data_IF_413327330026
#
_entry.id   IF_413327330026
#
_cell.length_a   1.000
_cell.length_b   1.000
_cell.length_c   1.000
_cell.angle_alpha   90.00
_cell.angle_beta   90.00
_cell.angle_gamma   90.00
#
_symmetry.space_group_name_H-M   'P 1'
#
loop_
_entity.id
_entity.type
_entity.pdbx_description
1 polymer ?
#
# COMPACT_ATOMS: atom_id res chain seq x y z
N UNK A 1 20.74 11.81 -24.68
CA UNK A 1 21.12 12.19 -23.32
C UNK A 1 20.01 11.57 -22.77
N UNK A 2 20.56 10.60 -21.58
CA UNK A 2 19.17 9.59 -20.48
C UNK A 2 18.74 10.47 -19.52
N UNK A 3 17.19 10.07 -19.39
CA UNK A 3 16.97 11.32 -18.47
C UNK A 3 17.12 10.93 -16.71
N UNK A 4 18.15 11.25 -16.01
CA UNK A 4 18.41 10.57 -15.10
C UNK A 4 17.34 11.60 -13.98
N UNK A 5 17.02 10.96 -12.57
CA UNK A 5 16.97 11.70 -11.40
C UNK A 5 17.51 10.90 -10.40
N UNK A 6 18.31 11.57 -9.02
CA UNK A 6 19.32 11.11 -8.30
C UNK A 6 18.43 9.92 -7.42
N UNK A 7 18.49 8.75 -6.90
CA UNK A 7 17.87 8.21 -5.64
C UNK A 7 17.87 8.46 -4.53
N UNK A 8 18.31 9.91 -4.13
CA UNK A 8 18.07 11.07 -3.27
C UNK A 8 16.42 11.41 -3.74
N UNK A 9 16.40 12.15 -4.63
CA UNK A 9 15.37 12.53 -5.37
C UNK A 9 14.37 11.68 -5.48
N UNK A 10 14.30 10.52 -5.91
CA UNK A 10 13.16 9.46 -5.64
C UNK A 10 12.98 9.13 -4.65
N UNK A 11 13.92 8.83 -3.98
CA UNK A 11 13.60 8.29 -2.45
C UNK A 11 12.41 9.56 -1.42
N UNK A 12 12.71 10.58 -1.94
CA UNK A 12 11.58 11.48 -1.58
C UNK A 12 10.27 11.23 -1.03
N UNK A 13 9.82 10.78 -1.99
CA UNK A 13 8.70 10.06 -2.85
C UNK A 13 8.16 8.91 -1.90
N UNK A 14 9.02 7.72 -1.65
CA UNK A 14 9.12 6.56 -0.92
C UNK A 14 9.53 6.59 0.02
N UNK A 15 10.00 8.25 0.86
CA UNK A 15 9.86 8.14 2.26
C UNK A 15 8.97 8.42 2.74
N UNK A 16 8.02 9.51 2.28
CA UNK A 16 6.48 9.83 2.34
C UNK A 16 5.89 8.40 2.60
N UNK A 17 5.76 7.38 1.29
CA UNK A 17 4.83 6.42 1.59
C UNK A 17 5.04 5.82 2.69
N UNK A 18 6.83 5.75 2.96
CA UNK A 18 6.96 5.04 4.57
C UNK A 18 7.02 5.69 5.63
N UNK A 19 6.25 6.66 5.51
CA UNK A 19 5.77 7.16 6.71
C UNK A 19 4.08 6.58 7.14
N UNK A 20 3.60 6.29 6.48
CA UNK A 20 1.82 5.37 6.20
C UNK A 20 1.97 4.40 7.14
N UNK A 21 1.08 4.55 8.15
CA UNK A 21 0.53 3.65 9.58
C UNK A 21 -0.69 2.89 9.39
N UNK A 22 -1.40 2.80 8.41
CA UNK A 22 -2.76 2.12 8.71
C UNK A 22 -2.67 1.48 6.88
N UNK A 23 -2.88 0.22 6.85
CA UNK A 23 -3.00 -0.54 5.93
C UNK A 23 -3.97 -1.02 6.08
N UNK A 24 -5.26 -0.68 5.24
CA UNK A 24 -6.69 -1.01 4.21
C UNK A 24 -7.19 -1.88 3.62
N UNK A 25 -7.86 -2.81 3.88
CA UNK A 25 -8.52 -3.93 2.72
C UNK A 25 -9.54 -3.63 2.57
N UNK A 26 -9.91 -3.04 1.18
CA UNK A 26 -11.20 -2.51 0.82
C UNK A 26 -12.22 -2.81 -0.27
N UNK A 27 -13.40 -2.92 -0.70
CA UNK A 27 -14.12 -3.17 -1.49
C UNK A 27 -14.50 -2.25 -1.85
N UNK A 28 -13.80 -1.86 -3.24
CA UNK A 28 -13.85 -1.10 -4.39
C UNK A 28 -12.80 0.07 -4.43
N UNK A 29 -12.56 0.90 -5.10
CA UNK A 29 -11.22 1.72 -4.72
C UNK A 29 -12.08 3.10 -3.79
N UNK A 30 -11.30 3.64 -2.69
CA UNK A 30 -11.66 4.82 -2.10
C UNK A 30 -11.60 5.82 -3.13
N UNK A 31 -13.05 6.65 -2.87
CA UNK A 31 -12.22 8.54 -3.88
C UNK A 31 -11.77 9.06 -3.32
N UNK A 32 -11.16 9.20 -1.82
CA UNK A 32 -11.01 10.20 -0.52
C UNK A 32 -10.31 9.43 0.19
N UNK A 33 -9.68 10.08 0.87
CA UNK A 33 -9.68 9.88 2.39
C UNK A 33 -10.33 9.31 3.08
N UNK A 34 -11.16 9.59 3.31
CA UNK A 34 -12.57 9.26 4.01
C UNK A 34 -13.41 8.25 3.89
N UNK A 35 -13.18 8.00 2.41
CA UNK A 35 -14.36 7.08 1.71
C UNK A 35 -13.10 5.50 2.14
N UNK A 36 -11.95 5.57 2.75
CA UNK A 36 -11.61 4.31 3.24
C UNK A 36 -11.89 3.59 4.19
N UNK A 37 -12.39 4.28 5.05
CA UNK A 37 -13.21 3.90 6.30
C UNK A 37 -14.75 3.36 5.80
N UNK A 38 -15.32 3.48 4.97
CA UNK A 38 -16.41 3.40 4.13
C UNK A 38 -16.60 2.23 4.03
N UNK A 39 -14.92 1.94 2.98
CA UNK A 39 -15.17 0.30 2.19
C UNK A 39 -14.03 -0.35 2.85
N UNK A 40 -13.67 -0.09 4.28
CA UNK A 40 -12.90 -1.17 5.04
C UNK A 40 -13.77 -2.52 5.08
N UNK A 41 -12.88 -3.20 4.94
CA UNK A 41 -13.10 -4.74 5.10
C UNK A 41 -12.08 -5.54 6.42
N UNK A 42 -11.07 -4.77 6.07
CA UNK A 42 -9.75 -5.18 7.52
C UNK A 42 -8.82 -4.21 6.96
N UNK A 43 -7.89 -4.32 8.45
CA UNK A 43 -7.64 -3.20 8.69
C UNK A 43 -6.28 -3.79 9.63
N UNK A 44 -5.02 -2.88 9.55
CA UNK A 44 -3.65 -3.03 10.17
C UNK A 44 -2.76 -2.21 10.61
N UNK A 45 -2.09 -1.75 11.60
CA UNK A 45 -1.13 -1.12 11.62
C UNK A 45 0.03 -1.63 11.13
N UNK A 46 0.46 -0.56 10.52
CA UNK A 46 2.06 -0.51 10.34
C UNK A 46 3.08 0.24 10.25
N UNK A 47 4.14 0.17 10.08
CA UNK A 47 5.16 1.02 10.77
C UNK A 47 6.47 0.97 9.49
N UNK A 48 7.47 2.31 9.67
CA UNK A 48 8.54 2.08 9.39
C UNK A 48 9.81 0.65 9.26
N UNK A 49 9.01 -0.13 10.20
CA UNK A 49 10.02 -1.22 10.08
C UNK A 49 9.33 -2.41 9.02
N UNK A 50 8.17 -2.25 8.35
CA UNK A 50 7.48 -2.87 7.26
C UNK A 50 7.65 -2.06 5.86
N UNK A 51 8.59 -1.37 6.19
CA UNK A 51 8.89 -0.53 4.66
C UNK A 51 10.62 -1.08 4.01
N UNK A 52 10.72 -1.51 3.49
CA UNK A 52 12.46 -1.55 2.50
C UNK A 52 12.01 -0.51 1.28
N UNK A 53 13.70 -0.20 1.36
CA UNK A 53 13.56 0.16 0.12
C UNK A 53 14.96 -0.16 -0.94
N UNK A 54 14.55 -0.06 -2.10
CA UNK A 54 15.87 -1.24 -3.22
C UNK A 54 15.75 -0.22 -4.93
N UNK A 55 16.77 -0.70 -5.49
CA UNK A 55 16.59 -0.30 -6.78
C UNK A 55 15.30 -0.69 -7.26
N UNK A 56 14.25 -0.13 -8.21
CA UNK A 56 13.76 -0.23 -9.13
C UNK A 56 13.56 -1.24 -10.03
N UNK A 57 12.83 -2.50 -10.41
CA UNK A 57 12.80 -4.13 -11.19
C UNK A 57 13.27 -3.12 -12.41
N UNK A 58 13.02 -2.13 -13.15
CA UNK A 58 13.45 -1.64 -14.22
C UNK A 58 13.95 -0.29 -14.69
N UNK A 59 13.82 0.85 -13.60
CA UNK A 59 14.78 2.10 -12.76
C UNK A 59 13.97 2.52 -12.22
N UNK A 60 15.06 3.48 -11.72
CA UNK A 60 14.36 4.17 -10.49
C UNK A 60 14.37 3.49 -8.90
N UNK A 61 13.44 3.56 -8.11
CA UNK A 61 13.61 3.19 -6.66
C UNK A 61 12.12 2.60 -6.50
N UNK A 62 12.04 1.96 -5.35
CA UNK A 62 11.12 1.75 -5.37
C UNK A 62 10.84 1.01 -3.59
N UNK A 63 9.75 0.68 -2.77
CA UNK A 63 9.49 0.53 -1.54
C UNK A 63 8.83 -0.51 -1.65
N UNK A 64 9.38 -1.29 -0.93
CA UNK A 64 8.61 -2.86 -0.57
C UNK A 64 7.95 -2.74 1.29
N UNK A 65 6.38 -3.10 0.71
CA UNK A 65 5.66 -2.91 2.12
C UNK A 65 5.68 -4.96 2.33
N UNK A 66 5.99 -4.82 4.04
CA UNK A 66 6.08 -6.44 3.87
C UNK A 66 4.66 -6.52 4.26
N UNK A 67 4.62 -8.44 4.26
CA UNK A 67 3.82 -8.78 4.21
C UNK A 67 2.47 -8.90 5.33
N UNK A 68 1.79 -8.67 5.31
CA UNK A 68 0.99 -8.68 7.06
C UNK A 68 -0.14 -9.79 6.90
N UNK A 69 -0.08 -10.75 8.04
CA UNK A 69 -0.74 -11.81 8.21
C UNK A 69 -1.71 -11.62 9.03
N UNK A 70 -2.54 -12.40 9.22
CA UNK A 70 -3.53 -12.76 10.24
C UNK A 70 -4.34 -11.55 10.29
N UNK A 71 -4.81 -10.54 9.48
CA UNK A 71 -5.44 -9.43 10.20
C UNK A 71 -6.74 -9.88 10.05
N UNK A 72 -7.68 -9.48 11.03
CA UNK A 72 -8.97 -9.58 11.58
C UNK A 72 -10.08 -8.95 10.40
N UNK A 73 -11.29 -9.69 9.85
CA UNK A 73 -12.02 -9.53 8.97
C UNK A 73 -13.11 -8.84 9.77
N UNK A 74 -13.52 -7.20 9.56
CA UNK A 74 -14.29 -6.75 10.46
C UNK A 74 -15.99 -6.67 9.48
N UNK A 75 -15.64 -6.87 8.57
CA UNK A 75 -16.67 -6.48 7.47
C UNK A 75 -16.83 -7.20 6.06
N UNK A 76 -18.25 -7.96 5.95
CA UNK A 76 -18.10 -8.67 4.76
C UNK A 76 -17.81 -8.32 3.62
N UNK A 77 -17.54 -8.82 2.36
CA UNK A 77 -17.59 -8.41 0.87
C UNK A 77 -16.22 -8.76 0.14
N UNK A 78 -15.96 -8.06 -1.33
CA UNK A 78 -14.67 -8.43 -2.13
C UNK A 78 -13.89 -7.75 -2.25
N UNK A 79 -12.43 -7.95 -1.34
CA UNK A 79 -11.63 -7.35 -1.29
C UNK A 79 -10.95 -7.19 -2.84
N UNK A 80 -10.50 -5.90 -3.56
CA UNK A 80 -9.83 -5.57 -4.75
C UNK A 80 -8.88 -4.97 -4.72
N UNK A 81 -8.73 -4.10 -3.37
CA UNK A 81 -7.61 -2.87 -3.34
C UNK A 81 -7.36 -2.84 -2.05
N UNK A 82 -6.12 -2.59 -1.76
CA UNK A 82 -5.40 -2.09 -0.85
C UNK A 82 -4.76 -0.94 -0.50
N UNK A 83 -5.25 -0.33 0.71
CA UNK A 83 -4.26 1.42 0.77
C UNK A 83 -3.70 1.28 1.61
N UNK A 84 -2.53 2.01 1.91
CA UNK A 84 -2.27 2.42 3.05
C UNK A 84 -1.86 4.04 3.42
N UNK A 85 -1.88 4.26 4.00
CA UNK A 85 -2.34 6.03 4.09
C UNK A 85 -1.54 6.27 5.71
N UNK A 86 -1.30 7.53 6.17
CA UNK A 86 -0.52 8.43 6.92
C UNK A 86 -1.31 9.32 7.80
N UNK A 87 -2.82 9.16 7.72
CA UNK A 87 -3.55 9.80 8.19
C UNK A 87 -4.69 10.86 7.36
N UNK A 88 -3.52 11.52 6.44
CA UNK A 88 -3.89 12.82 5.75
C UNK A 88 -3.60 12.15 4.09
N UNK A 89 -2.79 11.79 4.04
CA UNK A 89 -2.39 11.09 2.65
C UNK A 89 -2.29 9.29 2.14
N UNK A 90 -2.94 9.14 1.30
CA UNK A 90 -3.00 7.75 1.29
C UNK A 90 -2.19 7.20 -0.70
N UNK A 91 -2.28 5.84 -0.35
CA UNK A 91 -1.77 5.43 -1.81
C UNK A 91 -2.59 4.13 -2.07
N UNK A 92 -3.16 3.91 -3.23
CA UNK A 92 -4.03 2.54 -3.42
C UNK A 92 -3.63 1.88 -4.42
N UNK A 93 -3.83 0.56 -4.24
CA UNK A 93 -2.93 -0.42 -5.55
C UNK A 93 -3.97 -1.50 -5.38
N UNK A 94 -4.32 -1.85 -6.34
CA UNK A 94 -5.18 -3.11 -7.21
C UNK A 94 -4.62 -4.61 -6.21
N UNK A 95 -5.56 -5.71 -5.75
CA UNK A 95 -5.28 -6.80 -5.73
C UNK A 95 -6.03 -7.75 -6.37
N UNK A 96 -5.53 -9.18 -6.58
CA UNK A 96 -6.33 -9.73 -6.96
C UNK A 96 -7.98 -9.70 -5.88
N UNK A 97 -9.18 -10.32 -6.51
CA UNK A 97 -10.19 -10.02 -6.25
C UNK A 97 -10.38 -11.35 -4.92
N UNK A 98 -11.08 -10.99 -3.73
CA UNK A 98 -11.16 -12.17 -3.03
C UNK A 98 -12.42 -11.79 -1.90
N UNK A 99 -12.99 -12.75 -1.91
CA UNK A 99 -14.72 -12.84 -0.95
C UNK A 99 -13.95 -12.58 0.42
N UNK A 100 -14.19 -11.84 1.34
CA UNK A 100 -14.03 -11.89 2.64
C UNK A 100 -14.95 -12.06 3.52
N UNK A 101 -15.10 -12.80 5.03
CA UNK A 101 -15.87 -13.23 5.40
C UNK A 101 -15.69 -12.27 7.10
N UNK A 102 -16.73 -11.97 7.78
CA UNK A 102 -16.48 -11.17 9.29
C UNK A 102 -15.73 -12.08 9.97
N UNK A 103 -15.33 -12.49 10.99
CA UNK A 103 -14.62 -13.32 11.92
C UNK A 103 -13.40 -14.18 11.43
N UNK A 104 -13.22 -14.08 9.79
CA UNK A 104 -12.23 -14.43 9.92
C UNK A 104 -10.89 -13.87 9.62
N UNK A 105 -9.80 -13.90 9.14
CA UNK A 105 -8.14 -13.47 8.81
C UNK A 105 -7.81 -13.39 7.30
N UNK A 106 -7.23 -12.44 6.83
CA UNK A 106 -6.68 -12.24 5.65
C UNK A 106 -5.31 -11.94 5.83
N UNK A 107 -4.88 -12.53 4.88
CA UNK A 107 -3.15 -11.58 4.60
C UNK A 107 -2.70 -10.90 3.47
N UNK A 108 -2.64 -9.83 3.33
CA UNK A 108 -1.68 -9.41 2.49
C UNK A 108 -0.08 -9.40 2.17
N UNK A 109 0.10 -10.04 0.92
CA UNK A 109 1.22 -10.40 0.37
C UNK A 109 2.23 -9.12 0.19
N UNK A 110 3.28 -9.24 0.84
CA UNK A 110 4.74 -8.29 0.37
C UNK A 110 3.92 -7.59 -1.22
N UNK A 111 4.22 -6.36 -1.17
CA UNK A 111 3.68 -5.69 -2.87
C UNK A 111 4.88 -4.37 -2.38
N UNK A 112 5.17 -3.66 -3.46
CA UNK A 112 6.01 -2.68 -4.19
C UNK A 112 5.55 -1.91 -4.56
N UNK A 113 5.90 -0.22 -4.34
CA UNK A 113 5.35 0.96 -5.00
C UNK A 113 6.84 1.37 -5.77
N UNK A 114 6.73 1.69 -6.92
CA UNK A 114 8.09 2.43 -7.63
C UNK A 114 7.90 3.44 -8.30
N UNK A 115 8.99 4.05 -8.14
CA UNK A 115 8.73 5.27 -8.46
C UNK A 115 10.04 5.27 -10.35
N UNK A 116 9.89 5.30 -11.36
CA UNK A 116 11.32 5.16 -12.38
C UNK A 116 11.54 6.09 -12.32
N UNK A 117 12.75 6.11 -12.97
CA UNK A 117 13.35 7.24 -13.27
C UNK A 117 12.94 8.34 -14.66
N UNK A 118 12.72 9.48 -14.89
CA UNK A 118 12.43 10.52 -16.15
C UNK A 118 12.07 9.19 -17.12
N UNK A 119 11.01 9.72 -17.97
CA UNK A 119 11.17 9.24 -19.28
C UNK A 119 11.19 10.78 -20.22
#
# INVERSE_FOLDING_TARGET
VAKVATNAMIDGGLDKIATCTTLTVCAGQPVSYADIAARELASVTIDGADFTKADGDTSGRKVTVAQQSNISITSDGTADHITIDDGTDYVITTCTAQGLTSGGTVTVPAHDHEISDPA
#
